data_IF_542583407990
#
_entry.id   IF_542583407990
#
_cell.length_a   1.000
_cell.length_b   1.000
_cell.length_c   1.000
_cell.angle_alpha   90.00
_cell.angle_beta   90.00
_cell.angle_gamma   90.00
#
_symmetry.space_group_name_H-M   'P 1'
#
loop_
_entity.id
_entity.type
_entity.pdbx_description
1 polymer ?
#
# COMPACT_ATOMS: atom_id res chain seq x y z
N UNK A 1 3.82 52.10 -66.49
CA UNK A 1 5.47 52.33 -65.43
C UNK A 1 4.58 51.97 -64.10
N UNK A 2 5.76 51.15 -63.71
CA UNK A 2 5.60 51.02 -62.14
C UNK A 2 4.83 50.83 -61.31
N UNK A 3 5.01 49.91 -59.97
CA UNK A 3 5.41 49.25 -59.50
C UNK A 3 5.26 49.06 -58.08
N UNK A 4 4.87 47.73 -57.36
CA UNK A 4 5.29 47.38 -55.87
C UNK A 4 4.32 47.84 -54.59
N UNK A 5 3.71 47.30 -54.25
CA UNK A 5 4.11 46.09 -52.74
C UNK A 5 4.27 47.25 -51.41
N UNK A 6 4.04 46.25 -50.58
CA UNK A 6 4.22 46.32 -49.19
C UNK A 6 3.38 47.17 -48.30
N UNK A 7 2.49 47.00 -46.87
CA UNK A 7 3.18 45.93 -46.08
C UNK A 7 2.16 46.03 -44.96
N UNK A 8 1.89 45.29 -44.18
CA UNK A 8 2.24 45.28 -42.90
C UNK A 8 1.58 45.74 -41.97
N UNK A 9 0.68 45.39 -40.59
CA UNK A 9 0.12 45.91 -39.59
C UNK A 9 -1.01 45.61 -39.25
N UNK A 10 -1.25 44.34 -38.01
CA UNK A 10 -1.02 44.79 -36.12
C UNK A 10 -1.87 45.94 -36.04
N UNK A 11 -3.03 46.13 -35.52
CA UNK A 11 -3.15 45.51 -34.10
C UNK A 11 -4.17 45.57 -33.71
N UNK A 12 -4.71 44.97 -32.26
CA UNK A 12 -5.91 45.14 -31.05
C UNK A 12 -7.01 44.67 -31.47
N UNK A 13 -7.98 44.24 -30.54
CA UNK A 13 -7.35 43.87 -28.99
C UNK A 13 -9.23 42.87 -28.32
N UNK A 14 -8.71 42.15 -28.75
CA UNK A 14 -9.95 41.31 -27.34
C UNK A 14 -9.13 40.22 -26.69
N UNK A 15 -9.01 40.90 -25.00
CA UNK A 15 -9.15 39.87 -24.05
C UNK A 15 -9.27 38.48 -24.11
N UNK A 16 -8.38 37.53 -24.27
CA UNK A 16 -8.42 36.29 -23.69
C UNK A 16 -8.72 36.11 -21.85
N UNK A 17 -9.90 35.67 -21.99
CA UNK A 17 -10.07 35.18 -20.49
C UNK A 17 -8.86 33.91 -20.76
N UNK A 18 -8.12 33.83 -20.12
CA UNK A 18 -7.57 32.37 -19.27
C UNK A 18 -8.24 31.72 -18.57
N UNK A 19 -9.21 30.74 -19.06
CA UNK A 19 -9.59 29.66 -18.37
C UNK A 19 -8.59 28.42 -18.33
N UNK A 20 -7.81 28.56 -16.92
CA UNK A 20 -7.08 27.68 -16.80
C UNK A 20 -7.82 26.46 -16.84
N UNK A 21 -7.52 25.21 -17.63
CA UNK A 21 -7.86 24.05 -17.65
C UNK A 21 -6.93 23.44 -16.61
N UNK A 22 -7.60 23.20 -15.27
CA UNK A 22 -7.48 22.45 -13.95
C UNK A 22 -7.27 21.03 -14.71
N UNK A 23 -5.90 20.49 -13.86
CA UNK A 23 -5.10 19.26 -14.72
C UNK A 23 -6.10 18.70 -13.64
N UNK A 24 -7.20 17.52 -14.13
CA UNK A 24 -7.93 16.65 -13.72
C UNK A 24 -7.17 15.68 -13.52
N UNK A 25 -6.99 15.32 -11.92
CA UNK A 25 -6.12 13.99 -11.84
C UNK A 25 -6.99 12.47 -12.64
N UNK A 26 -6.24 11.75 -13.20
CA UNK A 26 -7.00 10.51 -13.91
C UNK A 26 -7.28 9.86 -13.26
N UNK A 27 -8.68 9.75 -12.85
CA UNK A 27 -9.37 9.05 -12.38
C UNK A 27 -10.92 8.38 -13.45
N UNK A 28 -10.73 8.19 -14.40
CA UNK A 28 -11.74 7.45 -15.37
C UNK A 28 -11.16 6.42 -15.39
N UNK A 29 -12.52 5.37 -15.57
CA UNK A 29 -12.94 4.42 -15.55
C UNK A 29 -12.35 3.56 -16.48
N UNK A 30 -11.32 2.22 -16.04
CA UNK A 30 -10.65 1.59 -16.80
C UNK A 30 -11.45 0.79 -18.19
N UNK A 31 -11.12 1.21 -19.49
CA UNK A 31 -11.54 0.64 -20.69
C UNK A 31 -11.68 -0.68 -20.67
N UNK A 32 -12.84 -1.05 -21.95
CA UNK A 32 -13.33 -2.36 -21.49
C UNK A 32 -12.04 -3.17 -22.00
N UNK A 33 -10.76 -2.93 -23.23
CA UNK A 33 -9.75 -3.57 -22.87
C UNK A 33 -8.58 -3.78 -21.89
N UNK A 34 -8.71 -3.16 -20.77
CA UNK A 34 -7.72 -3.05 -19.75
C UNK A 34 -9.04 -3.56 -18.94
N UNK A 35 -10.12 -3.55 -18.72
CA UNK A 35 -10.69 -4.78 -17.76
C UNK A 35 -10.67 -6.22 -18.37
N UNK A 36 -10.69 -6.36 -19.54
CA UNK A 36 -10.65 -7.73 -20.65
C UNK A 36 -9.27 -8.46 -19.97
N UNK A 37 -8.04 -7.20 -20.66
CA UNK A 37 -6.66 -7.31 -20.04
C UNK A 37 -6.39 -8.39 -18.27
N UNK A 38 -7.22 -7.68 -17.83
CA UNK A 38 -7.25 -7.62 -16.17
C UNK A 38 -7.47 -8.98 -15.67
N UNK A 39 -8.71 -9.47 -16.11
CA UNK A 39 -9.69 -10.72 -15.77
C UNK A 39 -8.99 -11.95 -16.58
N UNK A 40 -8.47 -11.93 -18.01
CA UNK A 40 -7.64 -12.41 -18.70
C UNK A 40 -6.36 -13.66 -17.36
N UNK A 41 -5.75 -12.42 -16.88
CA UNK A 41 -4.57 -12.65 -15.60
C UNK A 41 -4.91 -14.02 -15.12
N UNK A 42 -4.49 -15.53 -15.33
CA UNK A 42 -4.71 -17.15 -14.39
C UNK A 42 -3.35 -16.44 -14.07
N UNK A 43 -2.76 -16.73 -13.90
CA UNK A 43 -1.49 -16.52 -13.34
C UNK A 43 -1.37 -15.32 -12.48
N UNK A 44 -1.81 -15.21 -11.47
CA UNK A 44 -1.26 -13.19 -10.56
C UNK A 44 0.09 -13.99 -10.07
N UNK A 45 0.90 -12.97 -10.40
CA UNK A 45 2.22 -13.17 -9.40
C UNK A 45 1.99 -11.24 -8.72
N UNK A 46 3.08 -11.22 -7.77
CA UNK A 46 3.50 -10.31 -6.95
C UNK A 46 4.16 -9.79 -7.93
N UNK A 47 4.24 -7.94 -7.74
CA UNK A 47 5.29 -7.24 -8.49
C UNK A 47 6.57 -7.40 -8.87
N UNK A 48 7.43 -7.94 -8.99
CA UNK A 48 8.98 -8.17 -10.00
C UNK A 48 9.79 -7.04 -9.24
N UNK A 49 8.94 -5.63 -9.25
CA UNK A 49 10.21 -4.25 -8.84
C UNK A 49 8.94 -4.00 -8.25
N UNK A 50 9.40 -2.78 -7.53
CA UNK A 50 8.92 -1.56 -6.61
C UNK A 50 7.22 -0.85 -7.71
N UNK A 51 6.13 -0.77 -7.00
CA UNK A 51 5.04 -0.66 -7.86
C UNK A 51 5.56 0.69 -8.77
N UNK A 52 5.98 1.66 -8.19
CA UNK A 52 6.02 3.11 -8.36
C UNK A 52 7.11 3.14 -9.48
N UNK A 53 7.48 2.44 -9.73
CA UNK A 53 9.14 2.22 -10.80
C UNK A 53 8.29 1.24 -11.72
N UNK A 54 7.61 0.29 -11.44
CA UNK A 54 6.87 -0.26 -13.10
C UNK A 54 6.17 0.60 -13.34
N UNK A 55 5.05 1.45 -12.84
CA UNK A 55 3.91 2.62 -13.70
C UNK A 55 5.26 3.67 -13.57
N UNK A 56 6.52 4.15 -13.26
CA UNK A 56 6.84 5.04 -14.07
C UNK A 56 7.84 4.60 -15.41
N UNK A 57 8.07 3.32 -15.09
CA UNK A 57 8.42 2.53 -15.97
C UNK A 57 7.37 2.40 -17.43
N UNK A 58 6.19 2.09 -17.41
CA UNK A 58 4.57 2.15 -18.15
C UNK A 58 4.70 3.54 -18.56
N UNK A 59 4.48 4.37 -17.99
CA UNK A 59 4.56 5.87 -18.36
C UNK A 59 5.85 6.34 -19.59
N UNK A 60 6.72 6.19 -19.10
CA UNK A 60 8.11 6.44 -19.93
C UNK A 60 7.88 5.75 -21.42
N UNK A 61 7.40 4.45 -21.39
CA UNK A 61 7.64 3.73 -22.26
C UNK A 61 6.25 3.93 -23.43
N UNK A 62 5.17 4.47 -22.74
CA UNK A 62 3.72 5.47 -24.00
C UNK A 62 4.04 6.56 -24.08
N UNK A 63 4.92 7.25 -23.81
CA UNK A 63 5.66 8.69 -24.22
C UNK A 63 6.55 8.18 -25.24
N UNK A 64 7.73 7.26 -25.19
CA UNK A 64 8.29 6.87 -26.05
C UNK A 64 7.59 6.39 -27.11
N UNK A 65 6.87 5.04 -27.11
CA UNK A 65 6.11 4.64 -28.30
C UNK A 65 5.43 5.71 -28.65
N UNK A 66 4.52 6.18 -27.98
CA UNK A 66 3.79 7.14 -29.22
C UNK A 66 4.60 8.01 -29.48
N UNK A 67 5.60 8.40 -29.30
CA UNK A 67 6.30 9.77 -30.20
C UNK A 67 7.17 8.54 -31.80
N UNK A 68 7.16 7.71 -31.35
CA UNK A 68 7.92 6.42 -32.31
C UNK A 68 6.62 5.44 -32.92
N UNK A 69 5.55 6.01 -32.87
CA UNK A 69 4.47 5.36 -33.67
C UNK A 69 4.64 5.36 -35.04
N UNK A 70 5.47 5.80 -35.83
CA UNK A 70 5.39 5.19 -37.32
C UNK A 70 6.30 4.07 -37.43
N UNK A 71 7.51 4.10 -36.68
CA UNK A 71 8.44 2.98 -37.25
C UNK A 71 8.04 1.81 -35.97
N UNK A 72 6.93 1.96 -34.87
CA UNK A 72 6.53 1.01 -34.20
C UNK A 72 5.68 -0.21 -34.93
N UNK A 73 4.80 1.27 -35.67
CA UNK A 73 3.33 0.33 -36.64
C UNK A 73 4.13 -0.20 -37.68
N UNK A 74 5.62 -0.20 -38.44
CA UNK A 74 6.00 -1.04 -39.49
C UNK A 74 6.85 -2.48 -38.85
N UNK A 75 6.87 -2.73 -37.54
CA UNK A 75 7.03 -3.79 -37.05
C UNK A 75 5.81 -4.21 -36.06
N UNK A 76 4.21 -4.11 -36.33
CA UNK A 76 3.27 -4.50 -36.27
C UNK A 76 2.67 -4.21 -35.04
N UNK A 77 3.64 -3.12 -34.16
CA UNK A 77 2.98 -2.65 -33.10
C UNK A 77 1.48 -1.84 -33.07
N UNK A 78 0.61 -2.18 -32.71
CA UNK A 78 -0.49 -1.20 -32.78
C UNK A 78 -0.65 0.05 -31.71
N UNK A 79 -1.55 0.99 -31.71
CA UNK A 79 -1.89 1.84 -30.94
C UNK A 79 -2.19 1.82 -30.23
N UNK A 80 -3.32 1.02 -30.18
CA UNK A 80 -4.22 0.28 -28.96
C UNK A 80 -3.38 -0.75 -27.92
N UNK A 81 -2.05 -1.22 -28.10
CA UNK A 81 -1.19 -1.66 -27.15
C UNK A 81 -0.36 -0.42 -26.30
N UNK A 82 -0.31 0.51 -27.07
CA UNK A 82 0.76 1.68 -25.90
C UNK A 82 -0.48 2.14 -25.53
N UNK A 83 -1.92 2.22 -26.19
CA UNK A 83 -3.11 2.40 -25.01
C UNK A 83 -3.10 1.79 -23.39
N UNK A 84 -3.40 0.33 -23.52
CA UNK A 84 -3.36 -0.16 -22.96
C UNK A 84 -2.39 -0.39 -22.02
N UNK A 85 -1.05 -0.15 -21.98
CA UNK A 85 -0.05 -0.35 -21.15
C UNK A 85 -0.17 1.02 -20.28
N UNK A 86 -0.82 2.05 -20.85
CA UNK A 86 -0.82 3.14 -20.18
C UNK A 86 -2.17 2.93 -18.94
N UNK A 87 -3.15 2.42 -19.60
CA UNK A 87 -4.54 2.17 -18.79
C UNK A 87 -4.38 1.12 -17.99
N UNK A 88 -3.25 0.39 -18.06
CA UNK A 88 -3.09 -1.16 -16.96
C UNK A 88 -1.93 -0.46 -15.97
N UNK A 89 -1.19 1.02 -16.58
CA UNK A 89 -0.51 2.15 -15.49
C UNK A 89 -1.07 2.35 -14.36
N UNK A 90 -2.10 2.90 -15.06
CA UNK A 90 -3.38 3.51 -14.25
C UNK A 90 -3.81 3.14 -13.12
N UNK A 91 -4.14 1.78 -13.87
CA UNK A 91 -5.12 0.88 -13.51
C UNK A 91 -4.56 0.13 -11.63
N UNK A 92 -3.00 0.32 -12.23
CA UNK A 92 -2.23 -0.50 -11.01
C UNK A 92 -1.88 0.43 -9.80
N UNK A 93 -1.63 1.83 -10.52
CA UNK A 93 -1.48 3.05 -9.54
C UNK A 93 -2.85 3.10 -8.76
N UNK A 94 -4.03 2.59 -9.14
CA UNK A 94 -5.21 2.89 -8.60
C UNK A 94 -4.99 1.81 -7.38
N UNK A 95 -4.64 0.93 -7.23
CA UNK A 95 -4.55 -0.21 -6.58
C UNK A 95 -3.88 -0.53 -5.49
N UNK A 96 -3.02 0.13 -6.33
CA UNK A 96 -1.34 0.28 -4.97
C UNK A 96 -2.20 1.66 -4.19
N UNK A 97 -3.01 2.45 -4.43
CA UNK A 97 -3.14 3.54 -3.82
C UNK A 97 -4.65 3.13 -3.13
N UNK A 98 -5.62 2.53 -3.44
CA UNK A 98 -6.25 1.66 -2.45
C UNK A 98 -5.94 0.82 -1.49
N UNK A 99 -5.42 -0.03 -2.06
CA UNK A 99 -4.22 -0.54 -0.81
C UNK A 99 -3.41 -0.23 0.37
N UNK A 100 -2.78 0.93 -0.33
CA UNK A 100 -1.87 1.97 0.76
C UNK A 100 -3.03 3.00 1.58
N UNK A 101 -4.38 2.90 1.11
CA UNK A 101 -5.18 3.77 1.61
C UNK A 101 -6.07 2.58 2.94
N UNK A 102 -5.90 1.37 2.40
CA UNK A 102 -6.38 0.36 3.54
C UNK A 102 -5.70 0.21 4.58
N UNK A 103 -4.36 0.25 3.94
CA UNK A 103 -3.01 -0.16 5.11
C UNK A 103 -3.35 1.32 5.91
N UNK A 104 -3.68 1.98 5.84
CA UNK A 104 -3.62 3.47 6.48
C UNK A 104 -4.43 3.92 7.11
N UNK A 105 -6.16 3.10 7.00
CA UNK A 105 -6.93 2.71 8.05
C UNK A 105 -6.45 2.23 9.61
N UNK A 106 -5.36 2.98 9.88
CA UNK A 106 -4.53 2.42 11.04
C UNK A 106 -5.55 1.95 12.57
N UNK A 107 -4.92 2.17 13.31
CA UNK A 107 -6.17 2.15 14.59
C UNK A 107 -7.16 3.26 14.67
N UNK A 108 -8.78 2.99 14.44
CA UNK A 108 -9.55 3.61 14.80
C UNK A 108 -9.54 4.56 16.04
N UNK A 109 -10.04 6.38 15.95
CA UNK A 109 -10.19 7.06 16.99
C UNK A 109 -10.42 5.78 18.11
N UNK A 110 -11.76 5.04 18.22
CA UNK A 110 -12.46 3.96 19.14
C UNK A 110 -11.77 3.48 19.60
N UNK A 111 -11.12 2.81 18.71
CA UNK A 111 -9.96 1.53 19.07
C UNK A 111 -8.80 2.05 19.64
N UNK A 112 -8.16 2.81 19.87
CA UNK A 112 -7.60 4.14 20.38
C UNK A 112 -7.67 4.53 21.75
N UNK A 113 -9.15 4.65 21.92
CA UNK A 113 -9.97 5.15 23.10
C UNK A 113 -10.30 3.75 23.98
N UNK A 114 -10.87 2.45 22.89
CA UNK A 114 -11.03 1.44 23.85
C UNK A 114 -9.48 1.00 24.44
N UNK A 115 -8.61 1.16 23.70
CA UNK A 115 -7.37 0.70 24.46
C UNK A 115 -6.67 1.46 25.25
N UNK A 116 -6.73 2.93 25.79
CA UNK A 116 -6.17 3.52 26.50
C UNK A 116 -7.54 3.53 27.83
N UNK A 117 -8.41 3.20 27.66
CA UNK A 117 -9.68 2.92 28.83
C UNK A 117 -9.42 1.50 29.23
N UNK A 118 -8.66 0.62 28.65
CA UNK A 118 -8.48 -0.38 28.86
C UNK A 118 -7.08 -0.46 29.57
N UNK A 119 -6.51 -0.09 29.38
CA UNK A 119 -4.89 -0.09 30.25
C UNK A 119 -5.07 0.45 31.30
N UNK A 120 -5.97 1.73 31.73
CA UNK A 120 -6.41 2.40 32.75
C UNK A 120 -6.91 1.30 33.72
N UNK A 121 -7.98 0.54 33.09
CA UNK A 121 -9.02 -0.18 33.73
C UNK A 121 -8.04 -1.29 34.22
N UNK A 122 -7.03 -1.77 33.57
CA UNK A 122 -6.22 -3.15 33.60
C UNK A 122 -5.06 -2.76 34.87
N UNK A 123 -4.46 -1.53 34.95
CA UNK A 123 -3.49 -1.04 35.76
C UNK A 123 -4.27 -0.83 37.19
N UNK A 124 -5.31 0.22 37.18
CA UNK A 124 -6.35 0.02 38.42
C UNK A 124 -7.08 -1.10 39.00
N UNK A 125 -7.08 -2.07 38.22
CA UNK A 125 -7.75 -3.64 38.55
C UNK A 125 -6.59 -4.37 39.42
N UNK A 126 -5.88 -4.11 38.79
CA UNK A 126 -4.33 -4.78 39.22
C UNK A 126 -4.37 -4.45 40.80
N UNK A 127 -3.76 -3.15 40.70
CA UNK A 127 -3.70 -2.76 42.21
C UNK A 127 -4.89 -3.25 43.16
N UNK A 128 -6.70 -2.96 42.59
CA UNK A 128 -6.92 -3.03 43.69
C UNK A 128 -7.41 -4.74 43.90
N UNK A 129 -7.04 -5.94 43.13
CA UNK A 129 -6.73 -6.87 43.42
C UNK A 129 -5.90 -7.37 44.31
N UNK A 130 -4.79 -6.50 44.15
CA UNK A 130 -3.37 -6.64 44.82
C UNK A 130 -3.52 -6.28 46.05
N UNK A 131 -4.15 -5.41 46.09
CA UNK A 131 -4.51 -5.08 47.91
C UNK A 131 -5.53 -5.53 48.67
N UNK A 132 -6.87 -6.72 47.54
CA UNK A 132 -7.78 -7.09 48.61
C UNK A 132 -7.31 -8.57 48.62
N UNK A 133 -5.94 -9.75 47.52
CA UNK A 133 -6.07 -10.25 48.40
C UNK A 133 -4.05 -10.45 49.11
N UNK A 134 -3.95 -9.83 49.26
CA UNK A 134 -2.98 -8.96 50.33
C UNK A 134 -1.87 -10.16 50.27
N UNK A 135 -1.44 -11.25 51.11
CA UNK A 135 0.02 -11.79 51.44
C UNK A 135 -0.22 -13.42 50.87
N UNK A 136 -1.57 -13.14 50.17
CA UNK A 136 -1.54 -14.55 49.05
C UNK A 136 -0.57 -14.91 48.06
N UNK A 137 0.14 -15.83 48.14
CA UNK A 137 1.30 -15.81 47.23
C UNK A 137 1.25 -16.14 46.05
N UNK A 138 -0.12 -17.49 45.80
CA UNK A 138 -0.67 -17.54 44.70
C UNK A 138 -1.16 -16.59 43.93
N UNK A 139 -2.07 -15.83 44.43
CA UNK A 139 -2.83 -14.81 44.14
C UNK A 139 -1.94 -13.61 43.60
N UNK A 140 -1.13 -13.32 44.16
CA UNK A 140 0.24 -12.24 43.64
C UNK A 140 0.99 -12.98 42.58
N UNK A 141 0.79 -14.20 42.15
CA UNK A 141 2.25 -14.54 41.07
C UNK A 141 0.83 -14.61 40.11
N UNK A 142 -0.31 -14.77 39.92
CA UNK A 142 -1.38 -14.84 39.23
C UNK A 142 -1.61 -13.16 38.93
N UNK A 143 -1.23 -12.25 39.48
CA UNK A 143 -1.55 -10.47 38.82
C UNK A 143 -0.45 -10.21 38.69
N UNK A 144 1.06 -10.74 39.01
CA UNK A 144 2.48 -10.78 38.21
C UNK A 144 2.70 -10.68 36.57
N UNK A 145 1.68 -12.07 36.92
CA UNK A 145 1.58 -12.75 35.28
C UNK A 145 0.95 -11.68 33.85
N UNK A 146 -0.26 -11.27 35.01
CA UNK A 146 -0.91 -10.61 34.11
C UNK A 146 -0.28 -9.10 33.45
N UNK A 147 0.07 -8.47 34.90
CA UNK A 147 0.89 -7.07 34.64
C UNK A 147 2.31 -7.69 33.62
N UNK A 148 2.64 -8.74 33.15
CA UNK A 148 3.64 -8.74 32.28
C UNK A 148 3.36 -8.96 30.75
N UNK A 149 2.27 -8.92 30.57
CA UNK A 149 1.80 -8.61 29.05
C UNK A 149 2.37 -7.47 28.48
N UNK A 150 2.40 -7.65 27.10
CA UNK A 150 2.86 -6.33 26.39
C UNK A 150 1.97 -6.47 25.08
N UNK A 151 1.45 -5.54 24.68
CA UNK A 151 0.84 -5.58 23.50
C UNK A 151 -1.26 -5.61 23.48
N UNK A 152 -2.05 -5.71 22.05
CA UNK A 152 -3.15 -5.18 22.32
C UNK A 152 -3.79 -6.64 22.76
N UNK A 153 -3.55 -7.97 22.22
CA UNK A 153 -3.60 -9.49 22.56
C UNK A 153 -3.91 -10.05 23.92
N UNK A 154 -2.39 -9.15 24.12
CA UNK A 154 -1.84 -9.70 25.91
C UNK A 154 -3.44 -8.64 26.64
N UNK A 155 -3.32 -7.39 26.45
CA UNK A 155 -4.46 -6.73 26.67
C UNK A 155 -5.57 -7.32 26.87
N UNK A 156 -6.32 -7.61 25.78
CA UNK A 156 -7.57 -8.29 25.84
C UNK A 156 -7.57 -9.30 26.71
N UNK A 157 -6.81 -10.50 26.70
CA UNK A 157 -6.35 -11.63 27.41
C UNK A 157 -6.69 -11.23 28.87
N UNK A 158 -5.75 -10.12 29.22
CA UNK A 158 -5.63 -10.01 30.58
C UNK A 158 -6.92 -9.07 30.74
N UNK A 159 -7.82 -8.45 30.80
CA UNK A 159 -8.97 -8.18 30.35
C UNK A 159 -10.01 -9.25 31.04
N UNK A 160 -9.70 -10.35 30.24
CA UNK A 160 -10.34 -11.15 30.46
C UNK A 160 -10.11 -12.27 31.75
N UNK A 161 -8.72 -12.48 31.90
CA UNK A 161 -8.38 -12.67 33.44
C UNK A 161 -8.68 -12.08 34.56
N UNK A 162 -8.52 -10.46 34.35
CA UNK A 162 -9.32 -9.83 35.40
C UNK A 162 -10.69 -9.96 36.03
N UNK A 163 -11.42 -10.28 34.92
CA UNK A 163 -12.85 -10.59 34.76
C UNK A 163 -13.15 -11.94 35.76
N UNK A 164 -12.76 -12.91 35.46
CA UNK A 164 -12.65 -14.13 36.19
C UNK A 164 -11.76 -14.25 37.14
N UNK A 165 -10.93 -13.53 38.11
CA UNK A 165 -10.17 -13.09 38.92
C UNK A 165 -11.19 -12.09 39.78
N UNK A 166 -11.55 -11.26 39.58
CA UNK A 166 -12.83 -10.54 40.23
C UNK A 166 -13.79 -11.58 40.73
N UNK A 167 -14.35 -12.24 39.85
CA UNK A 167 -15.66 -13.24 40.02
C UNK A 167 -14.85 -14.63 41.26
N UNK A 168 -14.01 -14.86 41.31
CA UNK A 168 -12.82 -15.72 41.91
C UNK A 168 -13.06 -14.95 43.49
N UNK A 169 -12.94 -13.61 43.50
CA UNK A 169 -12.53 -13.10 45.17
C UNK A 169 -13.11 -11.95 45.41
N UNK A 170 -15.31 -11.57 45.28
CA UNK A 170 -15.70 -11.29 45.31
C UNK A 170 -16.12 -10.60 46.78
N UNK A 171 -15.92 -11.23 47.79
CA UNK A 171 -15.68 -10.91 49.23
C UNK A 171 -14.89 -10.15 49.78
N UNK A 172 -13.57 -10.52 49.27
CA UNK A 172 -12.20 -9.87 49.30
C UNK A 172 -12.42 -7.97 48.77
N UNK A 173 -12.58 -8.11 47.52
CA UNK A 173 -12.92 -7.10 46.62
C UNK A 173 -13.82 -6.20 47.36
N UNK A 174 -15.18 -6.54 48.08
CA UNK A 174 -15.75 -5.85 48.56
C UNK A 174 -15.58 -5.29 50.03
N UNK A 175 -14.46 -5.96 50.85
CA UNK A 175 -14.21 -5.72 52.05
C UNK A 175 -13.03 -4.25 51.86
N UNK A 176 -12.65 -4.09 50.48
CA UNK A 176 -12.13 -2.98 50.04
C UNK A 176 -12.73 -2.13 49.39
N UNK A 177 -14.15 -2.01 49.95
CA UNK A 177 -14.92 -0.94 49.42
C UNK A 177 -15.44 -0.53 47.72
N UNK A 178 -15.33 -2.13 46.95
CA UNK A 178 -14.98 -2.28 45.61
C UNK A 178 -16.58 -2.77 45.69
N UNK A 179 -16.96 -3.14 44.16
CA UNK A 179 -18.51 -3.54 43.97
C UNK A 179 -18.21 -4.78 42.74
N UNK A 180 -17.78 -5.74 43.29
CA UNK A 180 -17.34 -7.10 42.01
C UNK A 180 -18.04 -7.17 40.94
N UNK A 181 -19.14 -7.21 41.10
CA UNK A 181 -20.40 -7.13 40.21
C UNK A 181 -20.14 -5.92 38.91
N UNK A 182 -20.08 -4.65 39.12
CA UNK A 182 -20.24 -3.46 38.50
C UNK A 182 -18.05 -3.57 37.96
N UNK A 183 -17.36 -4.45 38.21
CA UNK A 183 -16.04 -4.29 37.96
C UNK A 183 -16.19 -5.53 36.84
N UNK A 184 -16.30 -6.90 37.28
CA UNK A 184 -16.60 -7.62 35.92
C UNK A 184 -17.12 -7.24 35.35
N UNK A 185 -18.45 -6.42 35.14
CA UNK A 185 -19.46 -5.77 34.15
C UNK A 185 -18.53 -4.96 33.35
N UNK A 186 -17.75 -4.08 33.79
CA UNK A 186 -17.08 -2.53 32.83
C UNK A 186 -15.97 -3.46 32.26
N UNK A 187 -15.48 -4.95 33.13
CA UNK A 187 -13.91 -5.21 32.26
C UNK A 187 -14.81 -6.13 30.98
N UNK A 188 -15.93 -6.89 31.35
CA UNK A 188 -16.34 -7.83 30.02
C UNK A 188 -16.30 -6.89 28.80
N UNK A 189 -17.46 -5.49 29.41
CA UNK A 189 -17.47 -4.46 28.25
C UNK A 189 -16.37 -3.86 27.50
N UNK A 190 -15.07 -3.89 28.37
CA UNK A 190 -14.16 -3.03 27.53
C UNK A 190 -13.26 -4.06 26.78
N UNK A 191 -13.54 -5.55 27.62
CA UNK A 191 -12.79 -6.98 26.63
C UNK A 191 -13.74 -7.03 25.15
N UNK A 192 -14.99 -6.94 25.37
CA UNK A 192 -15.87 -7.09 23.79
C UNK A 192 -15.76 -6.19 23.09
N UNK A 193 -15.61 -5.07 23.27
CA UNK A 193 -15.68 -3.90 22.71
C UNK A 193 -13.88 -3.77 22.43
N UNK A 194 -12.90 -3.90 22.89
CA UNK A 194 -11.25 -3.82 22.37
C UNK A 194 -11.40 -4.76 21.01
N UNK A 195 -11.77 -6.04 21.42
CA UNK A 195 -11.60 -7.84 20.77
C UNK A 195 -12.41 -7.31 19.38
N UNK A 196 -13.44 -6.93 19.38
CA UNK A 196 -14.36 -6.62 18.26
C UNK A 196 -13.92 -5.51 17.33
N UNK A 197 -13.17 -4.38 17.91
CA UNK A 197 -12.69 -3.19 17.34
C UNK A 197 -10.91 -4.02 16.60
N UNK A 198 -11.02 -4.89 16.90
CA UNK A 198 -9.26 -5.28 17.06
C UNK A 198 -9.71 -6.38 15.57
N UNK A 199 -10.85 -7.43 15.65
CA UNK A 199 -11.07 -8.22 15.05
C UNK A 199 -11.73 -7.42 13.55
N UNK A 200 -12.05 -6.39 13.79
CA UNK A 200 -12.59 -5.52 12.50
C UNK A 200 -11.72 -5.40 11.48
N UNK A 201 -10.79 -4.53 12.24
CA UNK A 201 -9.85 -4.30 11.83
C UNK A 201 -8.79 -5.17 11.26
N UNK A 202 -8.89 -6.54 11.97
CA UNK A 202 -8.13 -8.09 11.05
C UNK A 202 -8.77 -8.22 10.15
N UNK A 203 -9.93 -8.29 9.95
CA UNK A 203 -11.12 -9.07 8.96
C UNK A 203 -11.09 -8.27 8.04
N UNK A 204 -10.89 -6.86 7.69
CA UNK A 204 -10.98 -6.01 6.75
C UNK A 204 -10.18 -6.56 5.64
N UNK A 205 -11.52 -7.91 4.93
CA UNK A 205 -11.62 -8.12 3.75
C UNK A 205 -11.06 -7.55 2.69
N UNK A 206 -10.56 -6.24 2.47
CA UNK A 206 -10.60 -5.26 1.60
C UNK A 206 -9.16 -5.61 1.33
N UNK A 207 -8.29 -5.52 1.70
CA UNK A 207 -6.49 -5.80 1.60
C UNK A 207 -6.35 -7.24 1.39
N UNK A 208 -6.53 -8.16 1.23
CA UNK A 208 -6.65 -9.14 0.36
C UNK A 208 -6.99 -9.08 -0.97
N UNK A 209 -8.29 -8.51 -0.99
CA UNK A 209 -8.68 -8.40 -2.56
C UNK A 209 -7.86 -6.78 -3.22
N UNK A 210 -7.52 -6.32 -2.38
CA UNK A 210 -6.62 -4.68 -3.12
C UNK A 210 -5.33 -5.26 -3.00
N UNK A 211 -4.44 -6.39 -2.81
CA UNK A 211 -3.82 -7.34 -2.72
C UNK A 211 -3.76 -8.02 -4.44
N UNK A 212 -4.76 -8.73 -4.56
CA UNK A 212 -5.33 -9.48 -5.55
C UNK A 212 -5.39 -8.69 -7.02
N UNK A 213 -6.03 -7.49 -6.86
CA UNK A 213 -5.98 -6.46 -8.02
C UNK A 213 -4.95 -5.74 -8.27
N UNK A 214 -3.93 -5.42 -7.21
CA UNK A 214 -2.65 -4.58 -7.55
C UNK A 214 -1.50 -5.83 -8.17
N UNK A 215 -1.77 -7.34 -7.89
CA UNK A 215 -0.87 -8.07 -8.48
C UNK A 215 -1.26 -8.89 -9.79
N UNK A 216 -2.42 -8.71 -10.20
CA UNK A 216 -3.79 -8.85 -10.85
C UNK A 216 -2.78 -7.82 -12.52
N UNK A 217 -3.04 -6.48 -11.88
CA UNK A 217 -2.73 -5.15 -12.56
C UNK A 217 -1.25 -5.31 -13.01
N UNK A 218 -0.28 -5.87 -11.88
CA UNK A 218 1.31 -5.79 -12.39
C UNK A 218 1.54 -6.50 -13.14
N UNK A 219 0.92 -8.03 -12.90
CA UNK A 219 0.83 -9.31 -13.94
C UNK A 219 0.27 -8.29 -15.62
N UNK A 220 -0.64 -8.59 -15.42
CA UNK A 220 -1.21 -7.44 -16.62
C UNK A 220 -0.48 -6.47 -17.82
N UNK A 221 0.21 -5.94 -16.35
CA UNK A 221 0.96 -4.40 -17.50
C UNK A 221 2.34 -5.17 -17.71
N UNK A 222 3.16 -6.03 -16.61
CA UNK A 222 4.60 -6.42 -17.04
C UNK A 222 4.31 -7.52 -18.38
N UNK A 223 3.30 -8.08 -18.91
CA UNK A 223 3.07 -8.74 -20.27
C UNK A 223 2.97 -7.51 -21.30
N UNK A 224 2.15 -6.62 -20.94
CA UNK A 224 1.62 -5.50 -22.16
C UNK A 224 3.31 -4.89 -22.54
N UNK A 225 3.67 -4.55 -21.28
CA UNK A 225 5.23 -3.58 -21.02
C UNK A 225 6.38 -4.42 -22.43
N UNK A 226 6.06 -6.19 -21.66
CA UNK A 226 7.15 -6.92 -22.13
C UNK A 226 7.17 -6.98 -24.29
N UNK A 227 5.57 -6.63 -24.36
CA UNK A 227 5.43 -6.85 -26.09
C UNK A 227 5.85 -5.58 -26.83
N UNK A 228 5.66 -4.34 -26.31
CA UNK A 228 6.36 -3.39 -26.26
C UNK A 228 7.42 -2.60 -26.64
N UNK A 229 8.13 -3.14 -25.35
CA UNK A 229 9.63 -3.59 -25.62
C UNK A 229 10.55 -4.29 -26.39
N UNK A 230 9.50 -5.78 -26.75
CA UNK A 230 10.27 -6.46 -27.63
C UNK A 230 10.19 -5.74 -29.01
N UNK A 231 8.72 -5.00 -29.65
CA UNK A 231 8.73 -4.63 -30.46
C UNK A 231 9.87 -3.22 -30.75
N UNK A 232 9.76 -2.57 -29.55
CA UNK A 232 10.69 -1.59 -29.76
C UNK A 232 12.23 -1.36 -29.94
N UNK A 233 12.48 -2.65 -29.20
CA UNK A 233 14.11 -2.89 -29.56
C UNK A 233 14.46 -3.83 -30.95
N UNK A 234 13.47 -3.78 -31.31
CA UNK A 234 13.43 -4.64 -33.01
C UNK A 234 13.02 -3.82 -33.77
N UNK A 235 12.56 -2.72 -33.77
CA UNK A 235 12.45 -1.42 -34.48
C UNK A 235 13.76 -0.91 -34.38
N UNK A 236 14.38 -0.42 -33.47
CA UNK A 236 15.54 0.27 -33.13
C UNK A 236 16.70 -0.31 -32.82
N UNK A 237 16.58 -1.68 -33.53
CA UNK A 237 18.34 -2.43 -33.30
C UNK A 237 19.55 -1.69 -33.27
N UNK A 238 19.34 -0.84 -34.42
CA UNK A 238 20.58 -0.23 -34.83
C UNK A 238 20.76 1.49 -34.56
N UNK A 239 19.58 1.75 -33.83
CA UNK A 239 19.68 2.78 -33.12
C UNK A 239 19.70 3.27 -31.54
N UNK A 240 21.23 2.57 -30.89
CA UNK A 240 21.13 2.33 -29.92
C UNK A 240 20.40 3.25 -28.43
N UNK A 241 20.28 4.49 -28.69
CA UNK A 241 20.02 5.32 -28.45
C UNK A 241 18.55 5.43 -27.88
N UNK A 242 17.74 4.87 -29.02
CA UNK A 242 16.41 4.63 -29.10
C UNK A 242 15.80 3.29 -28.65
N UNK A 243 17.19 2.74 -28.93
CA UNK A 243 16.62 1.32 -28.59
C UNK A 243 16.52 1.59 -26.95
N UNK A 244 17.25 1.83 -26.12
CA UNK A 244 17.50 2.35 -24.56
C UNK A 244 16.12 2.42 -24.17
N UNK A 245 15.41 3.16 -25.29
CA UNK A 245 14.41 3.76 -24.43
C UNK A 245 13.12 2.51 -23.59
N UNK A 246 13.24 1.47 -24.65
CA UNK A 246 12.74 0.08 -24.34
C UNK A 246 13.56 -1.13 -23.57
N UNK A 247 14.44 -0.06 -22.97
CA UNK A 247 14.87 -1.48 -21.67
C UNK A 247 14.14 -0.78 -20.45
N UNK A 248 14.44 -1.65 -19.82
CA UNK A 248 14.12 -1.74 -18.36
C UNK A 248 14.69 -0.79 -17.35
N UNK A 249 14.61 0.25 -17.09
CA UNK A 249 16.06 1.47 -16.37
C UNK A 249 15.93 0.71 -15.32
N UNK A 250 15.02 0.25 -14.26
CA UNK A 250 15.58 -0.08 -13.10
C UNK A 250 16.64 -1.37 -13.02
N UNK A 251 15.69 -2.46 -14.03
CA UNK A 251 16.77 -3.51 -14.22
C UNK A 251 18.64 -3.39 -14.27
N UNK A 252 18.70 -1.91 -15.39
CA UNK A 252 19.72 -1.94 -15.66
C UNK A 252 20.88 -1.50 -14.46
N UNK A 253 19.78 -0.34 -13.77
CA UNK A 253 20.62 0.30 -12.64
C UNK A 253 20.89 -1.34 -11.47
N UNK A 254 20.18 -2.15 -11.19
CA UNK A 254 20.12 -3.32 -10.45
C UNK A 254 21.59 -3.86 -11.05
N UNK A 255 21.47 -4.33 -12.67
CA UNK A 255 23.07 -5.01 -12.37
C UNK A 255 23.84 -4.34 -12.65
N UNK A 256 24.37 -2.75 -12.50
CA UNK A 256 25.29 -2.53 -12.86
C UNK A 256 25.66 -2.68 -11.22
N UNK A 257 24.98 -2.35 -10.32
CA UNK A 257 24.89 -1.99 -8.91
C UNK A 257 25.96 -3.48 -8.93
N UNK A 258 24.86 -4.66 -8.65
CA UNK A 258 25.55 -6.51 -8.67
C UNK A 258 26.91 -6.26 -9.45
N UNK A 259 26.86 -6.01 -10.28
CA UNK A 259 28.53 -6.09 -11.44
C UNK A 259 29.47 -5.39 -10.55
N UNK A 260 28.90 -3.70 -9.76
CA UNK A 260 30.23 -3.37 -9.15
C UNK A 260 30.69 -3.77 -7.70
N UNK A 261 29.44 -4.12 -7.07
CA UNK A 261 30.04 -5.26 -6.14
C UNK A 261 30.56 -6.45 -6.17
N UNK A 262 30.40 -7.05 -7.43
CA UNK A 262 30.84 -8.46 -7.67
C UNK A 262 32.57 -8.28 -7.82
N UNK A 263 32.77 -6.95 -8.60
CA UNK A 263 34.17 -6.78 -8.98
C UNK A 263 34.84 -6.06 -7.97
N UNK A 264 34.18 -5.30 -6.92
CA UNK A 264 35.17 -5.19 -5.60
C UNK A 264 35.31 -6.28 -4.78
N UNK A 265 34.88 -7.09 -4.50
CA UNK A 265 34.46 -8.40 -3.83
C UNK A 265 36.05 -8.93 -4.66
N UNK A 266 35.73 -9.55 -6.18
CA UNK A 266 36.99 -10.16 -6.40
C UNK A 266 38.45 -9.22 -6.48
N UNK A 267 38.15 -7.89 -5.85
CA UNK A 267 39.78 -7.24 -6.02
C UNK A 267 40.26 -7.35 -4.13
N UNK A 268 39.38 -7.91 -3.29
CA UNK A 268 39.53 -7.75 -2.20
C UNK A 268 39.85 -9.50 -1.80
N UNK A 269 39.28 -10.27 -2.52
CA UNK A 269 40.05 -11.68 -2.08
C UNK A 269 41.40 -11.49 -2.03
N UNK A 270 42.51 -12.05 -1.25
CA UNK A 270 43.43 -12.27 -1.13
C UNK A 270 43.75 -13.58 -2.41
N UNK A 271 45.19 -13.48 -3.00
CA UNK A 271 45.32 -14.37 -3.52
C UNK A 271 45.63 -15.44 -3.04
N UNK A 272 45.38 -16.81 -3.25
CA UNK A 272 45.18 -18.04 -2.41
C UNK A 272 46.45 -18.54 -3.16
#
# INVERSE_FOLDING_TARGET
MAAKKKSAGRSSSTKTAKTTKKADGGGGKPSKDVLSALAAVENVRPPEIPVDRLVGEARALAVAAKKHGAALAKVGLKGASVALVAGLGASLAAAQSALLSSRRVGRSAAEVKAEEAARDYRARRLDDLEFAVGMDPEAAARISKIREGEGLDDLIADLRQIVTFVEEVPARLTAIGQNPKKLAATGAELEEKLSTLVDQRRTRSDETRFVNERDRAATALSAAMGAVRRAGRYAFRDEPEKQRLYASAYNRVRRAVARAKQTRAKKQAPEA
#
